data_IF_656987173536
#
_entry.id   IF_656987173536
#
_cell.length_a   1.000
_cell.length_b   1.000
_cell.length_c   1.000
_cell.angle_alpha   90.00
_cell.angle_beta   90.00
_cell.angle_gamma   90.00
#
_symmetry.space_group_name_H-M   'P 1'
#
loop_
_entity.id
_entity.type
_entity.pdbx_description
1 polymer ?
#
# COMPACT_ATOMS: atom_id res chain seq x y z
N UNK A 1 4.08 -8.62 -45.38
CA UNK A 1 3.47 -7.54 -45.74
C UNK A 1 4.36 -6.68 -45.07
N UNK A 2 5.26 -5.30 -46.42
CA UNK A 2 5.80 -4.27 -46.20
C UNK A 2 5.05 -3.10 -46.75
N UNK A 3 4.76 -2.03 -45.57
CA UNK A 3 4.33 -0.75 -46.28
C UNK A 3 5.38 0.13 -46.81
N UNK A 4 4.69 0.97 -47.77
CA UNK A 4 5.80 1.50 -48.77
C UNK A 4 7.00 1.86 -48.05
N UNK A 5 6.82 2.15 -47.22
CA UNK A 5 8.09 2.72 -46.38
C UNK A 5 9.22 2.22 -45.80
N UNK A 6 8.50 0.85 -45.71
CA UNK A 6 9.58 -0.65 -45.42
C UNK A 6 9.56 -0.63 -43.54
N UNK A 7 8.80 -0.12 -42.64
CA UNK A 7 8.51 0.25 -41.50
C UNK A 7 8.17 -0.73 -40.94
N UNK A 8 8.96 -1.63 -40.15
CA UNK A 8 8.58 -2.68 -39.30
C UNK A 8 7.49 -2.40 -38.26
N UNK A 9 7.51 -1.55 -37.75
CA UNK A 9 6.40 -0.80 -36.57
C UNK A 9 4.81 -0.81 -37.36
N UNK A 10 4.32 -0.19 -38.49
CA UNK A 10 3.52 -0.26 -39.05
C UNK A 10 2.64 -1.75 -39.17
N UNK A 11 3.84 -2.33 -39.89
CA UNK A 11 3.57 -3.81 -40.08
C UNK A 11 3.07 -4.66 -38.77
N UNK A 12 3.74 -4.17 -37.62
CA UNK A 12 3.48 -5.17 -36.46
C UNK A 12 2.46 -4.35 -35.42
N UNK A 13 1.77 -3.30 -35.81
CA UNK A 13 0.93 -2.75 -35.02
C UNK A 13 -0.45 -3.22 -35.51
N UNK A 14 -0.45 -3.41 -37.01
CA UNK A 14 -2.00 -4.03 -37.81
C UNK A 14 -1.75 -5.60 -37.33
N UNK A 15 -0.79 -6.46 -37.06
CA UNK A 15 -0.78 -7.30 -36.41
C UNK A 15 -0.99 -7.92 -34.84
N UNK A 16 -0.55 -6.72 -34.05
CA UNK A 16 -1.55 -6.77 -32.85
C UNK A 16 -2.10 -6.10 -32.51
N UNK A 17 -2.96 -5.34 -33.66
CA UNK A 17 -4.76 -4.62 -33.34
C UNK A 17 -5.31 -5.77 -34.05
N UNK A 18 -4.94 -7.21 -34.41
CA UNK A 18 -6.29 -7.97 -35.15
C UNK A 18 -6.71 -7.87 -35.79
N UNK A 19 -6.21 -6.95 -36.95
CA UNK A 19 -6.24 -6.08 -38.05
C UNK A 19 -5.65 -7.35 -39.30
N UNK A 20 -5.21 -8.71 -39.33
CA UNK A 20 -4.44 -9.59 -39.93
C UNK A 20 -5.60 -9.49 -41.34
N UNK A 21 -5.03 -9.16 -42.44
CA UNK A 21 -5.44 -9.43 -43.58
C UNK A 21 -6.47 -7.90 -43.79
N UNK A 22 -6.12 -6.72 -43.59
CA UNK A 22 -6.77 -5.67 -43.54
C UNK A 22 -5.69 -5.35 -45.25
N UNK A 23 -5.76 -5.81 -46.71
CA UNK A 23 -5.22 -5.34 -47.19
C UNK A 23 -6.08 -4.63 -47.99
N UNK A 24 -7.17 -3.99 -47.87
CA UNK A 24 -7.82 -2.69 -48.15
C UNK A 24 -7.24 -1.04 -47.90
N UNK A 25 -6.45 -1.32 -46.87
CA UNK A 25 -5.65 -0.05 -45.97
C UNK A 25 -4.26 0.49 -46.80
N UNK A 26 -3.74 -0.44 -47.46
CA UNK A 26 -2.66 0.09 -48.52
C UNK A 26 -3.09 0.48 -49.60
N UNK A 27 -3.72 1.62 -49.30
CA UNK A 27 -3.57 2.24 -50.85
C UNK A 27 -2.67 2.62 -51.55
N UNK A 28 -2.14 2.30 -52.70
CA UNK A 28 -1.14 2.54 -53.84
C UNK A 28 -1.39 3.76 -53.76
N UNK A 29 -0.40 4.37 -53.76
CA UNK A 29 -0.14 5.78 -54.43
C UNK A 29 -0.17 5.86 -55.92
N UNK A 30 -1.21 5.55 -55.95
CA UNK A 30 -1.00 5.67 -57.65
C UNK A 30 -0.51 6.59 -58.59
N UNK A 31 -0.72 8.32 -58.18
CA UNK A 31 -0.26 9.17 -58.31
C UNK A 31 0.10 10.25 -57.15
N UNK A 32 1.07 11.53 -57.37
CA UNK A 32 1.04 12.37 -56.50
C UNK A 32 -0.34 13.49 -55.95
N UNK A 33 -1.48 13.31 -57.25
CA UNK A 33 -2.17 14.20 -57.46
C UNK A 33 -3.26 13.45 -56.15
N UNK A 34 -3.44 11.87 -56.65
CA UNK A 34 -4.51 11.00 -55.59
C UNK A 34 -3.85 11.35 -54.54
N UNK A 35 -2.92 11.15 -53.81
CA UNK A 35 -2.27 11.62 -53.03
C UNK A 35 -2.17 12.56 -52.01
N UNK A 36 -2.17 14.05 -53.12
CA UNK A 36 -2.79 15.38 -52.45
C UNK A 36 -4.16 15.56 -51.95
N UNK A 37 -5.12 14.73 -52.83
CA UNK A 37 -6.80 14.34 -52.65
C UNK A 37 -6.96 13.46 -51.11
N UNK A 38 -6.40 12.69 -50.93
CA UNK A 38 -6.57 11.62 -49.86
C UNK A 38 -6.17 12.31 -48.54
N UNK A 39 -5.23 13.25 -48.31
CA UNK A 39 -4.26 14.28 -47.55
C UNK A 39 -5.44 15.56 -46.91
N UNK A 40 -5.86 15.38 -48.39
CA UNK A 40 -7.31 16.72 -47.94
C UNK A 40 -8.52 16.48 -47.54
N UNK A 41 -9.19 14.81 -48.32
CA UNK A 41 -9.62 14.43 -47.67
C UNK A 41 -9.47 13.94 -46.12
N UNK A 42 -8.72 13.54 -45.61
CA UNK A 42 -8.93 12.99 -44.62
C UNK A 42 -8.74 14.45 -43.29
N UNK A 43 -8.07 15.21 -43.79
CA UNK A 43 -7.87 16.57 -43.21
C UNK A 43 -9.16 17.36 -42.76
N UNK A 44 -9.79 17.15 -44.01
CA UNK A 44 -11.59 17.65 -44.08
C UNK A 44 -12.52 16.52 -43.07
N UNK A 45 -12.29 15.83 -43.18
CA UNK A 45 -12.67 14.68 -42.57
C UNK A 45 -12.58 14.91 -40.96
N UNK A 46 -11.15 14.96 -40.29
CA UNK A 46 -10.92 15.18 -38.64
C UNK A 46 -11.33 16.56 -38.34
N UNK A 47 -11.11 17.57 -39.22
CA UNK A 47 -11.82 19.12 -38.72
C UNK A 47 -13.61 18.70 -38.52
N UNK A 48 -14.12 18.52 -39.75
CA UNK A 48 -15.85 17.96 -39.53
C UNK A 48 -16.47 17.12 -38.72
N UNK A 49 -15.45 15.96 -38.50
CA UNK A 49 -16.32 14.82 -37.44
C UNK A 49 -16.19 13.80 -38.44
N UNK A 50 -15.31 12.98 -38.10
CA UNK A 50 -14.61 11.69 -39.50
C UNK A 50 -15.82 10.50 -38.95
N UNK A 51 -16.51 10.27 -40.17
CA UNK A 51 -17.45 8.47 -40.23
C UNK A 51 -16.25 7.20 -39.85
N UNK A 52 -16.96 6.16 -39.24
CA UNK A 52 -16.33 5.23 -38.62
C UNK A 52 -15.17 4.71 -39.36
N UNK A 53 -15.44 4.33 -40.78
CA UNK A 53 -14.19 4.46 -41.87
C UNK A 53 -13.28 5.31 -41.71
N UNK A 54 -13.13 6.57 -41.74
CA UNK A 54 -12.52 7.81 -42.18
C UNK A 54 -11.56 7.72 -40.50
N UNK A 55 -12.85 7.27 -39.26
CA UNK A 55 -11.73 7.39 -38.40
C UNK A 55 -10.72 5.74 -38.26
N UNK A 56 -11.07 4.99 -38.82
CA UNK A 56 -10.30 3.81 -39.31
C UNK A 56 -8.43 4.35 -40.00
N UNK A 57 -9.11 5.36 -41.17
CA UNK A 57 -8.39 5.46 -42.08
C UNK A 57 -7.52 6.50 -41.26
N UNK A 58 -8.04 7.66 -40.63
CA UNK A 58 -7.04 8.78 -39.89
C UNK A 58 -6.08 7.94 -38.61
N UNK A 59 -6.56 6.84 -38.30
CA UNK A 59 -5.55 5.91 -37.15
C UNK A 59 -4.60 5.58 -37.78
N UNK A 60 -4.85 5.30 -39.28
CA UNK A 60 -3.61 4.08 -39.78
C UNK A 60 -2.87 4.82 -40.78
N UNK A 61 -3.29 6.13 -41.51
CA UNK A 61 -2.52 7.40 -41.62
C UNK A 61 -1.77 8.10 -41.26
N UNK A 62 -2.49 8.04 -39.98
CA UNK A 62 -1.57 9.45 -38.85
C UNK A 62 -0.21 8.81 -38.40
N UNK A 63 1.04 9.07 -38.48
CA UNK A 63 1.85 8.71 -38.16
C UNK A 63 2.75 9.63 -36.52
N UNK A 64 2.99 9.32 -35.73
CA UNK A 64 2.82 10.29 -34.67
C UNK A 64 4.20 10.39 -34.65
N UNK A 65 4.82 11.90 -35.58
CA UNK A 65 5.97 12.35 -35.67
C UNK A 65 6.32 13.37 -34.39
N UNK A 66 7.51 13.09 -33.79
CA UNK A 66 8.63 13.71 -32.64
C UNK A 66 8.75 15.05 -33.82
N UNK A 67 8.52 16.08 -33.00
CA UNK A 67 9.02 17.48 -33.75
C UNK A 67 10.05 18.06 -32.87
N UNK A 68 10.82 17.96 -33.03
CA UNK A 68 12.32 18.72 -32.65
C UNK A 68 12.28 20.25 -32.67
N UNK A 69 11.66 21.05 -31.87
CA UNK A 69 11.27 22.71 -31.70
C UNK A 69 12.30 23.29 -31.17
N UNK A 70 13.56 22.71 -30.95
CA UNK A 70 14.76 23.68 -30.47
C UNK A 70 15.57 22.70 -30.25
N UNK A 71 17.30 23.61 -30.09
CA UNK A 71 18.50 22.97 -29.62
C UNK A 71 19.21 23.96 -28.98
N UNK A 72 19.14 23.74 -27.35
CA UNK A 72 20.09 24.93 -26.88
C UNK A 72 21.64 24.10 -26.50
N UNK A 73 22.77 23.81 -27.28
CA UNK A 73 23.81 23.22 -26.90
C UNK A 73 24.72 24.00 -25.27
N UNK A 74 25.26 23.42 -24.53
CA UNK A 74 25.79 23.12 -23.13
C UNK A 74 27.25 24.71 -23.78
N UNK A 75 27.42 25.38 -22.72
CA UNK A 75 28.36 26.70 -23.32
C UNK A 75 29.96 26.09 -23.05
N UNK A 76 30.01 26.34 -24.30
CA UNK A 76 31.74 25.81 -24.35
C UNK A 76 31.66 23.96 -24.75
N UNK A 77 30.29 23.25 -24.57
CA UNK A 77 30.12 22.05 -25.64
C UNK A 77 30.72 21.71 -26.52
N UNK A 78 31.43 20.50 -26.78
CA UNK A 78 31.61 20.04 -28.14
C UNK A 78 30.24 19.66 -28.77
N UNK A 79 28.94 19.59 -28.34
CA UNK A 79 27.76 18.99 -28.70
C UNK A 79 27.09 19.81 -30.27
N UNK A 80 27.14 19.68 -31.13
CA UNK A 80 26.45 20.37 -32.41
C UNK A 80 24.72 19.18 -32.31
N UNK A 81 23.90 20.28 -32.75
CA UNK A 81 22.77 20.13 -33.16
C UNK A 81 22.56 18.25 -33.80
N UNK A 82 22.84 18.35 -35.09
CA UNK A 82 23.68 16.78 -36.07
C UNK A 82 23.77 15.73 -34.67
N UNK A 83 24.68 16.11 -33.66
CA UNK A 83 25.11 15.00 -32.85
C UNK A 83 24.18 14.38 -32.19
N UNK A 84 23.27 15.80 -31.28
CA UNK A 84 22.17 15.59 -30.52
C UNK A 84 21.00 14.66 -31.02
N UNK A 85 20.14 15.00 -32.25
CA UNK A 85 19.88 14.37 -33.30
C UNK A 85 20.28 13.02 -33.67
N UNK A 86 21.49 12.42 -34.32
CA UNK A 86 21.79 11.30 -33.92
C UNK A 86 21.90 10.47 -32.68
N UNK A 87 21.82 10.77 -31.49
CA UNK A 87 22.18 10.34 -30.20
C UNK A 87 20.64 9.95 -29.99
N UNK A 88 19.50 11.16 -30.40
CA UNK A 88 18.29 10.50 -30.09
C UNK A 88 17.72 9.51 -31.05
N UNK A 89 18.31 9.49 -32.52
CA UNK A 89 18.43 8.33 -33.08
C UNK A 89 18.83 7.26 -32.79
N UNK A 90 20.04 7.49 -32.01
CA UNK A 90 20.81 5.66 -31.78
C UNK A 90 19.63 5.14 -30.79
N UNK A 91 19.51 6.32 -29.47
CA UNK A 91 18.72 6.21 -28.26
C UNK A 91 17.22 5.62 -28.94
N UNK A 92 16.89 5.75 -29.99
CA UNK A 92 15.62 5.24 -29.77
C UNK A 92 15.65 3.52 -31.09
N UNK A 93 16.56 3.47 -31.59
CA UNK A 93 17.02 2.52 -32.72
C UNK A 93 17.91 1.13 -32.73
N UNK A 94 19.16 1.87 -31.94
CA UNK A 94 20.04 1.20 -31.44
C UNK A 94 20.48 0.56 -30.07
N UNK A 95 20.39 1.65 -28.77
CA UNK A 95 20.13 1.21 -27.64
C UNK A 95 18.47 2.10 -27.51
N UNK A 96 17.37 1.53 -27.80
CA UNK A 96 16.39 1.68 -27.28
C UNK A 96 16.73 1.91 -25.36
N UNK A 97 15.99 2.92 -24.82
CA UNK A 97 15.98 3.23 -23.55
C UNK A 97 15.60 1.91 -22.46
N UNK A 98 15.66 1.60 -21.72
CA UNK A 98 15.18 0.78 -20.64
C UNK A 98 14.12 1.27 -20.25
N UNK A 99 12.80 0.39 -20.33
CA UNK A 99 11.77 0.69 -19.23
C UNK A 99 12.55 1.29 -17.87
N UNK A 100 11.52 2.11 -17.49
CA UNK A 100 11.81 2.73 -15.98
C UNK A 100 11.74 1.66 -15.00
N UNK A 101 12.74 2.00 -14.46
CA UNK A 101 12.49 0.24 -12.76
C UNK A 101 11.22 0.94 -12.00
N UNK A 102 10.31 -0.14 -11.39
CA UNK A 102 9.33 0.71 -10.94
C UNK A 102 9.44 1.63 -9.40
N UNK A 103 11.06 1.71 -9.00
CA UNK A 103 10.89 2.89 -8.25
C UNK A 103 11.29 4.34 -9.20
N UNK A 104 12.31 4.59 -9.85
CA UNK A 104 11.66 6.14 -10.67
C UNK A 104 10.21 6.24 -10.95
N UNK A 105 9.52 5.12 -12.04
CA UNK A 105 8.51 5.54 -12.52
C UNK A 105 7.42 5.69 -11.39
N UNK A 106 7.51 5.38 -9.79
CA UNK A 106 7.11 5.69 -8.66
C UNK A 106 7.15 7.33 -8.17
N UNK A 107 8.04 7.42 -8.46
CA UNK A 107 8.46 8.66 -8.31
C UNK A 107 8.02 10.02 -9.43
N UNK A 108 8.28 9.37 -10.37
CA UNK A 108 7.73 10.41 -11.61
C UNK A 108 5.82 10.81 -11.03
N UNK A 109 5.73 9.36 -11.14
CA UNK A 109 3.81 9.74 -11.03
C UNK A 109 3.40 9.84 -9.73
N UNK A 110 4.29 10.24 -8.77
CA UNK A 110 3.57 10.92 -7.26
C UNK A 110 4.27 12.35 -7.19
N UNK A 111 5.58 12.89 -8.23
CA UNK A 111 5.61 14.13 -8.40
C UNK A 111 4.31 14.91 -9.18
N UNK A 112 3.93 13.86 -10.13
CA UNK A 112 2.75 14.49 -11.32
C UNK A 112 1.60 14.24 -10.33
N UNK A 113 1.51 13.47 -9.41
CA UNK A 113 0.27 13.50 -8.89
C UNK A 113 0.37 14.47 -7.61
N UNK A 114 1.57 15.35 -7.27
CA UNK A 114 1.44 16.74 -6.23
C UNK A 114 1.14 17.55 -7.10
N UNK A 115 1.67 18.12 -8.24
CA UNK A 115 1.91 18.69 -9.44
C UNK A 115 0.15 19.34 -9.55
N UNK A 116 -1.01 17.68 -10.00
CA UNK A 116 -2.07 17.92 -10.31
C UNK A 116 -3.32 18.58 -9.13
N UNK A 117 -2.45 17.90 -7.70
CA UNK A 117 -3.15 18.59 -6.96
C UNK A 117 -2.92 20.14 -6.86
N UNK A 118 -1.80 20.80 -6.90
CA UNK A 118 -1.39 22.07 -7.01
C UNK A 118 -2.27 22.92 -8.12
N UNK A 119 -2.85 22.64 -8.98
CA UNK A 119 -2.97 22.78 -10.03
C UNK A 119 -4.80 22.92 -10.05
N UNK A 120 -5.12 22.37 -9.38
CA UNK A 120 -6.44 22.22 -8.58
C UNK A 120 -6.68 23.22 -7.16
N UNK A 121 -5.73 23.41 -6.54
CA UNK A 121 -5.56 24.58 -5.89
C UNK A 121 -5.75 23.47 -4.46
N UNK A 122 -5.94 22.14 -4.50
CA UNK A 122 -5.68 21.07 -3.27
C UNK A 122 -4.72 21.34 -2.33
N UNK A 123 -3.32 22.11 -2.78
CA UNK A 123 -2.04 22.01 -2.02
C UNK A 123 -1.84 23.29 -2.98
N UNK A 124 -1.19 24.03 -1.77
CA UNK A 124 0.14 25.52 -2.02
C UNK A 124 1.45 24.89 -2.70
N UNK A 125 2.05 25.54 -3.81
CA UNK A 125 2.82 25.71 -4.16
C UNK A 125 4.30 25.48 -3.10
N UNK A 126 3.99 25.99 -2.03
CA UNK A 126 5.27 25.61 -0.78
C UNK A 126 4.78 24.59 0.09
N UNK A 127 3.79 24.10 0.12
CA UNK A 127 2.94 22.50 0.57
C UNK A 127 3.53 21.59 -0.17
N UNK A 128 3.46 22.07 -1.91
CA UNK A 128 3.68 20.77 -2.68
C UNK A 128 5.37 20.14 -2.63
N UNK A 129 5.99 21.44 -2.82
CA UNK A 129 7.57 21.36 -2.22
C UNK A 129 8.48 20.63 -1.59
N UNK A 130 7.39 20.93 -0.52
CA UNK A 130 7.72 20.62 1.43
C UNK A 130 7.36 19.09 0.87
N UNK A 131 6.07 18.65 0.62
CA UNK A 131 5.87 17.02 0.13
C UNK A 131 6.89 16.46 -0.70
N UNK A 132 7.06 16.70 -1.76
CA UNK A 132 8.09 16.13 -2.99
C UNK A 132 9.60 16.36 -2.04
N UNK A 133 10.01 17.04 -1.35
CA UNK A 133 11.51 17.38 -0.32
C UNK A 133 12.37 18.21 -1.10
N UNK A 134 11.46 18.91 -1.91
CA UNK A 134 12.25 20.59 -2.46
C UNK A 134 12.53 21.36 -1.69
N UNK A 135 12.69 20.96 -1.02
CA UNK A 135 13.08 22.39 0.29
C UNK A 135 13.79 21.61 1.15
N UNK A 136 15.01 22.30 1.82
CA UNK A 136 15.90 22.19 2.90
C UNK A 136 14.35 21.68 4.42
N UNK A 137 15.69 21.25 5.64
CA UNK A 137 15.00 21.40 6.58
C UNK A 137 14.85 23.27 7.12
N UNK A 138 16.32 23.67 7.02
CA UNK A 138 16.26 25.51 6.97
C UNK A 138 14.99 26.15 6.84
N UNK A 139 14.71 25.88 5.02
CA UNK A 139 13.80 26.57 4.17
C UNK A 139 12.51 25.96 4.79
N UNK A 140 12.26 24.88 5.42
CA UNK A 140 10.89 24.33 6.19
C UNK A 140 10.58 25.60 7.75
N UNK A 141 11.38 25.17 8.32
CA UNK A 141 11.50 26.12 9.50
C UNK A 141 11.34 27.45 9.09
N UNK A 142 11.58 27.75 8.10
CA UNK A 142 11.64 29.71 8.00
C UNK A 142 9.64 30.03 7.74
N UNK A 143 9.45 28.95 6.74
CA UNK A 143 8.00 28.44 6.25
C UNK A 143 7.13 28.11 7.01
N UNK A 144 7.71 27.91 8.74
CA UNK A 144 7.00 27.27 9.44
C UNK A 144 6.85 25.82 9.53
N UNK A 145 7.09 24.99 8.18
CA UNK A 145 6.82 23.84 8.37
C UNK A 145 7.53 23.11 9.05
N UNK A 146 7.17 21.73 9.11
CA UNK A 146 7.35 20.38 10.19
C UNK A 146 8.90 20.32 9.64
N UNK A 147 10.15 20.43 10.13
CA UNK A 147 11.13 20.04 10.22
C UNK A 147 11.66 18.32 10.02
N UNK A 148 10.62 17.46 10.57
CA UNK A 148 10.50 16.22 11.45
C UNK A 148 10.38 15.16 10.08
N UNK A 149 11.25 14.39 9.76
CA UNK A 149 10.23 13.36 8.40
C UNK A 149 9.51 12.33 9.06
N UNK A 150 9.31 12.47 10.13
CA UNK A 150 8.41 11.39 10.25
C UNK A 150 6.85 12.21 10.69
N UNK A 151 7.11 13.49 10.59
CA UNK A 151 5.66 13.75 10.44
C UNK A 151 5.60 13.96 9.10
N UNK A 152 6.54 14.56 8.29
CA UNK A 152 6.06 14.77 6.50
C UNK A 152 5.65 13.06 5.98
N UNK A 153 6.09 12.12 6.89
CA UNK A 153 5.47 11.12 6.41
C UNK A 153 4.41 10.76 6.56
N UNK A 154 3.83 11.17 7.83
CA UNK A 154 2.13 11.13 8.45
C UNK A 154 1.74 11.49 7.42
N UNK A 155 2.05 13.03 6.87
CA UNK A 155 1.17 14.19 6.12
C UNK A 155 1.30 13.19 4.89
N UNK A 156 2.47 12.51 3.99
CA UNK A 156 2.28 12.24 2.53
C UNK A 156 1.32 10.74 2.54
N UNK A 157 1.45 9.86 3.70
CA UNK A 157 0.80 8.84 3.69
C UNK A 157 -0.99 9.42 4.32
N UNK A 158 -1.16 10.16 5.28
CA UNK A 158 -2.78 10.33 5.04
C UNK A 158 -3.39 11.43 3.55
N UNK A 159 -2.72 11.94 3.08
CA UNK A 159 -3.18 12.50 1.90
C UNK A 159 -3.28 11.88 0.96
N UNK A 160 -2.41 10.66 0.58
CA UNK A 160 -2.60 10.06 -0.48
C UNK A 160 -3.38 8.92 -0.21
N UNK A 161 -3.80 8.08 1.00
CA UNK A 161 -4.51 7.43 1.44
C UNK A 161 -6.03 7.76 1.74
N UNK A 162 -6.39 8.76 1.94
CA UNK A 162 -7.72 9.85 2.05
C UNK A 162 -8.66 9.46 1.13
N UNK A 163 -9.63 9.14 1.41
CA UNK A 163 -11.33 9.07 0.47
C UNK A 163 -11.57 10.30 0.01
N UNK A 164 -11.41 11.77 0.74
CA UNK A 164 -11.63 12.81 -0.41
C UNK A 164 -11.77 12.71 -1.79
N UNK A 165 -12.96 12.81 -2.47
CA UNK A 165 -12.73 12.60 -4.20
C UNK A 165 -12.16 13.06 -4.39
N UNK A 166 -11.88 14.77 -4.57
CA UNK A 166 -10.87 15.49 -5.38
C UNK A 166 -9.21 15.01 -4.70
N UNK A 167 -9.11 14.79 -4.09
CA UNK A 167 -7.41 13.94 -4.28
C UNK A 167 -7.12 12.69 -4.61
N UNK A 168 -8.29 11.82 -4.92
CA UNK A 168 -8.50 10.60 -5.15
C UNK A 168 -8.49 11.18 -7.01
N UNK A 169 -8.99 11.97 -7.23
CA UNK A 169 -9.18 12.45 -8.53
C UNK A 169 -8.48 12.71 -9.36
N UNK A 170 -7.34 13.76 -8.42
CA UNK A 170 -5.76 14.37 -8.72
C UNK A 170 -4.80 12.87 -9.26
N UNK A 171 -5.06 12.22 -8.29
CA UNK A 171 -3.98 11.00 -8.26
C UNK A 171 -4.29 10.21 -9.71
N UNK A 172 -5.72 9.73 -9.75
CA UNK A 172 -6.39 9.77 -10.82
C UNK A 172 -5.71 10.04 -11.96
N UNK A 173 -6.33 11.46 -12.18
CA UNK A 173 -5.38 12.06 -13.48
C UNK A 173 -3.72 12.15 -13.55
N UNK A 174 -3.28 12.28 -12.70
CA UNK A 174 -1.96 11.94 -12.73
C UNK A 174 -1.00 10.46 -13.44
N UNK A 175 -1.91 9.57 -12.81
CA UNK A 175 -1.55 8.37 -13.01
C UNK A 175 -1.72 7.61 -14.65
N UNK A 176 -3.22 8.47 -15.06
CA UNK A 176 -3.34 7.98 -16.33
C UNK A 176 -3.25 8.64 -16.98
N UNK A 177 -2.77 10.09 -17.39
CA UNK A 177 -1.95 10.55 -17.95
C UNK A 177 -0.34 10.10 -18.71
N UNK A 178 0.28 9.39 -17.67
CA UNK A 178 1.68 9.38 -17.55
C UNK A 178 2.10 7.57 -17.71
N UNK A 179 0.88 6.93 -17.00
CA UNK A 179 0.42 5.58 -17.25
C UNK A 179 -0.54 4.76 -17.89
N UNK A 180 -0.36 3.43 -18.59
CA UNK A 180 -1.76 2.64 -19.16
C UNK A 180 -2.26 2.39 -17.64
N UNK A 181 -2.26 2.27 -16.39
CA UNK A 181 -2.75 1.95 -15.82
C UNK A 181 -4.22 2.24 -15.39
N UNK A 182 -5.26 1.60 -15.56
CA UNK A 182 -6.49 1.51 -15.45
C UNK A 182 -7.38 1.78 -14.11
N UNK A 183 -6.33 1.05 -13.58
CA UNK A 183 -7.14 0.46 -11.81
C UNK A 183 -6.32 0.91 -10.92
N UNK A 184 -6.03 2.28 -9.93
CA UNK A 184 -5.36 3.05 -8.56
C UNK A 184 -6.19 2.21 -7.45
N UNK A 185 -5.55 1.59 -7.17
CA UNK A 185 -5.87 0.78 -5.70
C UNK A 185 -5.31 1.12 -4.45
N UNK A 186 -6.40 1.44 -3.20
CA UNK A 186 -5.21 1.79 -2.32
C UNK A 186 -3.90 1.59 -2.23
N UNK A 187 -3.31 0.18 -2.44
CA UNK A 187 -2.41 0.27 -2.56
C UNK A 187 -1.28 0.75 -3.24
N UNK A 188 -1.61 1.39 -4.82
CA UNK A 188 -0.58 2.27 -5.47
C UNK A 188 -0.54 3.57 -4.94
N UNK A 189 -1.74 3.89 -4.18
CA UNK A 189 -1.63 5.23 -3.24
C UNK A 189 -0.36 5.30 -2.46
N UNK A 190 -0.87 4.09 -1.63
CA UNK A 190 0.78 3.96 -1.04
C UNK A 190 2.04 4.20 -1.44
N UNK A 191 2.11 3.41 -2.46
CA UNK A 191 3.66 3.25 -3.10
C UNK A 191 3.73 4.39 -3.43
N UNK A 192 2.96 5.44 -4.14
CA UNK A 192 3.12 6.36 -4.77
C UNK A 192 3.42 7.38 -3.58
N UNK A 193 3.04 7.21 -2.11
CA UNK A 193 3.30 7.95 -0.66
C UNK A 193 4.93 7.39 -0.57
N UNK A 194 5.14 6.10 -0.42
CA UNK A 194 6.14 6.00 -0.18
C UNK A 194 7.51 5.91 -0.84
N UNK A 195 7.02 6.14 -2.37
CA UNK A 195 7.77 7.41 -3.16
C UNK A 195 8.74 8.53 -2.68
N UNK A 196 7.88 9.38 -2.09
CA UNK A 196 8.14 10.62 -2.03
C UNK A 196 8.40 10.85 -0.10
N UNK A 197 8.35 9.28 0.53
CA UNK A 197 8.51 9.52 2.27
C UNK A 197 10.44 9.06 1.96
N UNK A 198 10.73 7.94 1.39
CA UNK A 198 11.95 7.81 0.70
C UNK A 198 12.98 8.96 0.87
N UNK A 199 12.78 9.42 0.02
CA UNK A 199 13.26 10.99 -0.11
C UNK A 199 14.02 11.56 1.01
N UNK A 200 13.79 11.55 2.27
CA UNK A 200 14.40 11.66 3.63
C UNK A 200 15.25 10.69 3.72
N UNK A 201 15.61 9.86 3.43
CA UNK A 201 16.34 8.45 4.16
C UNK A 201 17.83 8.51 3.89
N UNK A 202 18.44 9.45 2.79
CA UNK A 202 19.39 10.26 2.72
C UNK A 202 20.74 9.92 3.78
N UNK A 203 21.17 9.04 3.98
CA UNK A 203 22.48 9.21 5.23
C UNK A 203 22.25 7.76 5.82
N UNK A 204 21.58 6.86 5.86
CA UNK A 204 20.90 6.46 6.63
C UNK A 204 21.79 4.67 7.02
N UNK A 205 22.58 4.51 5.90
CA UNK A 205 23.33 3.52 5.94
C UNK A 205 22.68 2.18 4.67
N UNK A 206 20.96 2.20 4.65
CA UNK A 206 20.80 1.55 4.14
C UNK A 206 20.26 1.67 2.96
N UNK A 207 20.46 0.93 1.29
CA UNK A 207 19.62 1.43 0.50
C UNK A 207 18.07 1.63 -0.02
N UNK A 208 18.35 2.76 -0.49
CA UNK A 208 16.62 3.74 -0.66
C UNK A 208 16.05 2.28 -1.22
N UNK A 209 15.79 1.38 -2.15
CA UNK A 209 15.11 0.32 -2.75
C UNK A 209 15.17 -0.81 -1.56
N UNK A 210 15.85 -0.71 -0.68
CA UNK A 210 15.30 -1.57 0.60
C UNK A 210 14.12 -1.13 1.60
N UNK A 211 14.81 0.15 1.83
CA UNK A 211 13.55 0.84 2.61
C UNK A 211 12.43 0.56 2.02
N UNK A 212 12.48 1.61 0.47
CA UNK A 212 11.01 1.41 -0.34
C UNK A 212 10.06 0.18 0.23
N UNK A 213 11.21 -1.16 0.02
CA UNK A 213 10.36 -2.39 -0.35
C UNK A 213 9.26 -2.44 0.85
N UNK A 214 10.36 -2.34 2.44
CA UNK A 214 9.65 -2.36 3.47
C UNK A 214 8.59 -1.48 3.93
N UNK A 215 9.11 -0.04 3.36
CA UNK A 215 8.09 0.79 3.55
C UNK A 215 6.80 0.74 3.21
N UNK A 216 6.88 0.40 1.98
CA UNK A 216 5.16 -0.34 1.12
C UNK A 216 4.11 -1.40 1.95
N UNK A 217 4.72 -2.45 2.99
CA UNK A 217 4.23 -2.91 3.64
C UNK A 217 4.64 -2.17 5.29
N UNK A 218 4.63 -1.05 5.68
CA UNK A 218 4.53 -0.43 6.84
C UNK A 218 3.01 0.12 7.37
N UNK A 219 2.08 0.92 6.47
CA UNK A 219 1.60 1.39 6.62
C UNK A 219 -0.39 0.87 6.80
N UNK A 220 -0.26 -0.68 7.28
CA UNK A 220 -1.75 -1.23 7.03
C UNK A 220 -3.02 -0.76 7.98
N UNK A 221 -2.79 -0.23 8.97
CA UNK A 221 -4.10 0.12 9.19
C UNK A 221 -4.12 1.81 9.15
N UNK A 222 -3.39 2.13 8.85
CA UNK A 222 -3.06 3.83 8.64
C UNK A 222 -3.78 3.33 6.99
N UNK A 223 -3.05 3.12 6.14
CA UNK A 223 -3.65 2.97 4.54
C UNK A 223 -5.58 2.91 4.74
N UNK A 224 -6.05 1.42 5.72
CA UNK A 224 -7.50 1.30 5.61
C UNK A 224 -8.54 2.67 6.09
N UNK A 225 -7.71 2.67 7.29
CA UNK A 225 -8.50 4.16 8.14
C UNK A 225 -7.78 5.40 8.43
N UNK A 226 -9.15 6.13 7.95
CA UNK A 226 -8.44 7.77 8.15
C UNK A 226 -8.10 8.25 9.51
N UNK A 227 -7.33 8.99 9.30
CA UNK A 227 -6.63 9.75 10.18
C UNK A 227 -5.88 11.22 9.74
N UNK A 228 -6.24 12.25 10.45
CA UNK A 228 -5.59 13.53 10.57
C UNK A 228 -4.59 14.07 10.88
N UNK A 229 -3.53 14.01 9.86
CA UNK A 229 -1.84 14.12 11.05
C UNK A 229 -1.99 15.45 11.47
N UNK A 230 -1.36 15.56 12.49
CA UNK A 230 -1.32 17.20 13.17
C UNK A 230 0.28 17.45 13.02
N UNK A 231 1.06 18.69 13.56
CA UNK A 231 2.35 19.25 13.45
C UNK A 231 2.46 18.88 14.97
N UNK A 232 1.83 18.50 16.12
CA UNK A 232 2.41 18.43 17.86
C UNK A 232 3.52 17.45 17.61
N UNK A 233 4.07 17.77 19.13
CA UNK A 233 5.05 17.44 18.91
C UNK A 233 4.39 15.57 19.14
N UNK A 234 5.82 15.04 19.57
CA UNK A 234 5.87 13.27 19.58
C UNK A 234 4.97 12.95 21.25
N UNK A 235 5.24 13.67 22.19
CA UNK A 235 4.38 13.46 23.60
C UNK A 235 2.95 13.73 23.48
N UNK A 236 2.55 15.07 22.58
CA UNK A 236 0.98 15.15 22.13
C UNK A 236 0.56 14.05 21.98
N UNK A 237 1.14 13.82 21.01
CA UNK A 237 0.60 12.87 20.12
C UNK A 237 0.68 10.89 20.70
N UNK A 238 1.46 11.22 21.78
CA UNK A 238 1.73 9.57 22.77
C UNK A 238 0.24 9.81 23.94
N UNK A 239 0.11 11.00 24.12
CA UNK A 239 -1.16 11.39 25.51
C UNK A 239 -2.15 11.39 24.81
N UNK A 240 -2.26 11.40 23.23
CA UNK A 240 -3.65 11.15 22.73
C UNK A 240 -4.01 9.85 22.71
N UNK A 241 -2.61 9.22 21.71
CA UNK A 241 -2.85 7.62 21.83
C UNK A 241 -2.81 6.73 22.93
N UNK A 242 -2.53 7.16 24.45
CA UNK A 242 -2.83 6.23 25.47
C UNK A 242 -4.15 6.75 26.28
N UNK A 243 -4.46 8.03 26.08
CA UNK A 243 -6.20 8.16 26.26
C UNK A 243 -6.72 7.81 25.22
N UNK A 244 -7.34 7.52 24.16
CA UNK A 244 -7.87 6.17 23.22
C UNK A 244 -7.42 5.15 23.48
N UNK A 245 -6.43 4.52 23.99
CA UNK A 245 -5.93 3.48 24.01
C UNK A 245 -6.76 2.83 25.71
N UNK A 246 -6.50 3.86 26.81
CA UNK A 246 -6.63 3.57 27.91
C UNK A 246 -8.92 3.50 27.95
N UNK A 247 -9.02 4.49 27.11
CA UNK A 247 -10.75 4.39 26.67
C UNK A 247 -11.31 3.38 26.38
N UNK A 248 -10.78 2.95 24.96
CA UNK A 248 -11.03 1.52 24.52
C UNK A 248 -9.48 0.64 23.77
N UNK A 249 -8.98 -0.28 24.74
CA UNK A 249 -8.44 -0.77 24.45
C UNK A 249 -8.13 -2.06 23.55
N UNK A 250 -9.50 -2.52 23.17
CA UNK A 250 -10.16 -3.60 22.12
C UNK A 250 -10.55 -3.18 21.17
N UNK A 251 -10.15 -1.66 21.21
CA UNK A 251 -11.25 -0.80 19.95
C UNK A 251 -9.91 -0.81 18.71
N UNK A 252 -10.63 -0.72 17.32
CA UNK A 252 -10.41 -0.04 16.46
C UNK A 252 -9.51 1.29 16.60
N UNK A 253 -8.07 1.22 16.19
CA UNK A 253 -7.51 2.51 16.48
C UNK A 253 -8.34 3.63 15.71
N UNK A 254 -8.19 4.69 16.14
CA UNK A 254 -9.19 6.14 15.91
C UNK A 254 -7.52 7.06 15.83
N UNK A 255 -7.75 7.89 16.00
CA UNK A 255 -7.10 9.16 15.33
C UNK A 255 -5.50 9.21 16.19
N UNK A 256 -5.24 9.20 17.54
CA UNK A 256 -4.13 8.83 18.29
C UNK A 256 -3.09 8.33 17.91
N UNK A 257 -3.78 6.60 18.14
CA UNK A 257 -3.29 5.66 17.58
C UNK A 257 -2.60 5.47 16.53
N UNK A 258 -3.36 5.98 15.63
CA UNK A 258 -3.31 5.80 13.83
C UNK A 258 -1.96 6.99 13.32
N UNK A 259 -2.35 8.51 13.68
CA UNK A 259 -1.04 9.00 13.76
C UNK A 259 0.41 8.69 14.30
N UNK A 260 0.27 7.96 15.60
CA UNK A 260 1.47 7.49 16.09
C UNK A 260 1.89 6.17 15.14
N UNK A 261 0.93 5.66 14.78
CA UNK A 261 1.58 4.55 13.50
C UNK A 261 2.22 5.28 12.79
N UNK A 262 2.00 5.97 12.17
CA UNK A 262 1.81 6.93 10.61
C UNK A 262 2.98 7.33 11.09
N UNK A 263 3.72 7.85 11.91
CA UNK A 263 4.81 8.72 12.42
C UNK A 263 5.99 7.27 12.36
N UNK A 264 5.73 6.56 13.68
CA UNK A 264 6.44 6.08 14.01
C UNK A 264 7.09 4.61 12.68
N UNK A 265 6.12 4.44 11.69
CA UNK A 265 6.64 3.56 10.43
C UNK A 265 7.71 4.40 10.11
N UNK A 266 8.25 5.30 9.85
CA UNK A 266 9.05 6.04 9.13
C UNK A 266 10.71 5.60 10.22
N UNK A 267 10.88 5.77 11.41
CA UNK A 267 12.12 5.54 12.04
C UNK A 267 12.57 4.39 11.88
N UNK A 268 11.38 3.25 12.49
CA UNK A 268 11.78 1.76 12.28
C UNK A 268 11.86 1.01 11.03
N UNK A 269 11.59 1.52 10.13
CA UNK A 269 11.78 0.74 9.06
C UNK A 269 13.43 1.38 8.41
N UNK A 270 13.33 3.30 8.36
CA UNK A 270 14.16 3.58 7.68
C UNK A 270 15.83 3.07 8.78
N UNK A 271 16.16 3.07 10.04
CA UNK A 271 17.15 2.39 10.62
C UNK A 271 16.92 1.18 10.48
N UNK A 272 16.48 0.51 9.64
CA UNK A 272 16.22 -0.82 10.16
C UNK A 272 15.66 -1.78 11.07
N UNK A 273 15.46 -1.28 12.18
CA UNK A 273 15.08 -1.41 13.54
C UNK A 273 13.66 -2.44 13.07
N UNK A 274 12.76 -2.43 11.70
CA UNK A 274 11.50 -3.25 11.81
C UNK A 274 11.60 -3.59 10.14
N UNK A 275 11.94 -5.00 9.55
CA UNK A 275 11.74 -5.13 7.97
C UNK A 275 10.82 -6.43 7.65
N UNK A 276 10.93 -6.24 6.28
CA UNK A 276 9.80 -7.61 5.72
C UNK A 276 10.31 -8.98 5.33
N UNK A 277 11.58 -8.94 6.04
CA UNK A 277 12.73 -10.40 5.14
C UNK A 277 12.30 -11.52 5.44
N UNK A 278 12.20 -12.00 4.54
CA UNK A 278 11.89 -13.64 4.15
C UNK A 278 12.65 -14.56 4.72
N UNK A 279 12.77 -14.90 5.80
CA UNK A 279 13.63 -16.36 5.80
C UNK A 279 15.20 -16.40 5.43
N UNK A 280 16.21 -15.35 5.53
CA UNK A 280 17.36 -15.22 5.78
C UNK A 280 17.70 -16.45 6.52
N UNK A 281 18.66 -17.51 6.06
CA UNK A 281 19.53 -17.99 7.06
C UNK A 281 19.79 -17.84 7.76
N UNK A 282 19.80 -18.05 9.64
CA UNK A 282 19.73 -17.41 10.32
C UNK A 282 19.32 -16.36 11.21
N UNK A 283 17.98 -16.17 10.04
CA UNK A 283 17.33 -16.02 11.15
C UNK A 283 15.74 -16.54 12.25
N UNK A 284 16.14 -16.41 13.77
CA UNK A 284 15.41 -16.91 14.23
C UNK A 284 14.04 -16.85 14.46
N UNK A 285 13.16 -15.58 13.70
CA UNK A 285 11.96 -15.35 12.93
C UNK A 285 11.84 -16.22 11.48
N UNK A 286 12.61 -17.09 11.11
CA UNK A 286 12.69 -17.24 9.71
C UNK A 286 10.90 -17.96 9.71
N UNK A 287 10.36 -18.44 10.46
CA UNK A 287 8.50 -18.50 10.14
C UNK A 287 7.70 -17.35 10.23
N UNK A 288 8.38 -16.51 10.78
CA UNK A 288 7.39 -14.96 11.23
C UNK A 288 7.10 -14.01 9.76
N UNK A 289 6.74 -14.86 8.75
CA UNK A 289 6.01 -14.02 7.68
C UNK A 289 5.54 -12.49 7.69
N UNK A 290 5.67 -12.31 9.08
CA UNK A 290 3.88 -10.79 8.58
C UNK A 290 4.86 -9.84 8.39
N UNK A 291 4.30 -8.65 8.22
CA UNK A 291 5.03 -7.67 7.14
C UNK A 291 4.97 -6.46 8.71
N UNK A 292 6.06 -5.42 8.18
CA UNK A 292 6.56 -4.45 9.23
C UNK A 292 4.98 -3.61 9.93
N UNK A 293 4.07 -3.27 8.53
CA UNK A 293 2.57 -3.04 9.14
C UNK A 293 2.03 -3.79 10.04
N UNK A 294 1.90 -4.58 9.88
CA UNK A 294 1.08 -5.51 10.52
C UNK A 294 1.92 -6.05 12.12
N UNK A 295 3.34 -5.61 12.29
CA UNK A 295 4.03 -5.99 13.62
C UNK A 295 3.35 -4.48 14.12
N UNK A 296 3.30 -3.11 13.45
CA UNK A 296 2.86 -1.97 13.99
C UNK A 296 1.31 -1.92 14.98
N UNK A 297 0.42 -2.51 13.68
CA UNK A 297 -0.83 -2.86 14.38
C UNK A 297 -0.91 -3.65 15.23
N UNK A 298 -0.17 -4.54 15.79
CA UNK A 298 -0.01 -5.06 16.80
C UNK A 298 0.50 -4.36 18.14
N UNK A 299 1.46 -3.33 17.82
CA UNK A 299 2.22 -3.02 19.25
C UNK A 299 0.88 -1.77 19.42
N UNK A 300 0.06 -1.23 18.73
CA UNK A 300 -1.20 -0.17 19.00
C UNK A 300 -2.19 -0.99 20.02
N UNK A 301 -2.12 -2.01 20.22
CA UNK A 301 -3.22 -3.15 21.11
C UNK A 301 -2.68 -3.04 22.49
N UNK A 302 -1.10 -2.45 22.77
CA UNK A 302 -0.83 -2.54 23.81
C UNK A 302 -0.10 -1.19 24.75
N UNK A 303 -0.13 -1.14 25.77
CA UNK A 303 0.59 0.20 26.19
C UNK A 303 1.78 0.24 26.21
N UNK A 304 3.11 -1.07 26.23
CA UNK A 304 4.24 -0.94 25.50
C UNK A 304 4.32 -0.64 24.76
N UNK A 305 3.54 -1.40 23.45
CA UNK A 305 3.69 -1.11 22.02
C UNK A 305 3.54 0.71 21.85
N UNK A 306 2.70 1.16 22.32
CA UNK A 306 2.33 2.68 22.04
C UNK A 306 3.76 3.56 22.46
N UNK A 307 4.12 2.66 23.72
CA UNK A 307 5.52 3.55 24.56
C UNK A 307 6.62 3.41 23.46
N UNK A 308 6.58 2.35 22.70
CA UNK A 308 7.89 1.79 22.02
C UNK A 308 8.06 2.36 20.53
N UNK A 309 6.37 2.98 20.17
CA UNK A 309 6.22 3.59 18.83
C UNK A 309 6.81 4.91 19.03
N UNK A 310 6.35 5.34 20.31
CA UNK A 310 6.44 6.88 20.42
C UNK A 310 8.17 6.89 20.89
N UNK A 311 8.51 6.17 21.25
CA UNK A 311 10.28 6.37 21.37
C UNK A 311 11.33 5.79 20.05
N UNK A 312 10.56 5.23 19.39
CA UNK A 312 11.36 5.06 17.59
C UNK A 312 11.34 6.81 17.36
N UNK A 313 10.26 7.42 17.51
CA UNK A 313 10.37 8.61 16.79
C UNK A 313 11.32 9.54 17.81
N UNK A 314 11.34 9.55 18.71
CA UNK A 314 12.12 10.43 19.69
C UNK A 314 13.45 10.07 19.72
N UNK A 315 14.02 9.50 20.34
CA UNK A 315 14.40 8.49 19.10
C UNK A 315 15.55 9.15 17.87
N UNK A 316 14.97 8.73 16.75
CA UNK A 316 14.81 9.24 15.40
C UNK A 316 15.30 10.33 15.61
N UNK A 317 14.57 11.68 16.00
CA UNK A 317 14.32 13.29 15.92
C UNK A 317 15.69 13.92 16.86
N UNK A 318 16.36 12.80 18.23
CA UNK A 318 17.57 12.60 18.99
C UNK A 318 18.67 12.83 17.51
N UNK A 319 18.55 11.77 16.12
CA UNK A 319 19.42 11.87 15.42
C UNK A 319 20.29 10.11 16.19
N UNK A 320 19.89 9.29 16.57
CA UNK A 320 20.16 8.06 16.76
C UNK A 320 20.13 7.51 15.99
N UNK A 321 21.11 6.36 15.62
CA UNK A 321 21.79 5.45 14.59
C UNK A 321 20.85 4.29 14.98
N UNK A 322 20.94 3.85 16.30
CA UNK A 322 20.11 2.68 17.23
C UNK A 322 19.17 3.14 17.98
N UNK A 323 18.12 2.67 17.65
CA UNK A 323 16.38 2.99 18.46
C UNK A 323 16.65 1.99 19.71
N UNK A 324 16.05 2.63 21.12
CA UNK A 324 15.99 1.96 21.71
C UNK A 324 14.58 1.06 22.46
N UNK A 325 15.04 0.02 23.28
CA UNK A 325 13.47 -0.38 23.56
C UNK A 325 13.44 0.46 24.78
N UNK A 326 11.57 -0.31 25.37
CA UNK A 326 11.39 0.59 26.38
C UNK A 326 10.57 -0.81 27.32
N UNK A 327 10.47 0.10 28.58
CA UNK A 327 9.30 -1.08 29.46
C UNK A 327 8.41 -0.18 29.18
N UNK A 328 7.37 -1.15 30.32
CA UNK A 328 5.69 -0.59 30.10
C UNK A 328 5.40 0.66 30.40
N UNK A 329 6.09 1.45 31.36
CA UNK A 329 6.09 2.85 32.12
C UNK A 329 6.90 4.06 30.89
N UNK A 330 7.48 3.08 29.59
CA UNK A 330 8.10 3.73 28.63
C UNK A 330 9.29 4.93 29.00
N UNK A 331 9.43 3.80 29.89
CA UNK A 331 11.58 3.82 30.51
C UNK A 331 12.62 3.18 29.71
N UNK A 332 13.53 3.37 29.89
CA UNK A 332 14.14 2.71 28.51
C UNK A 332 14.64 1.61 29.36
N UNK A 333 14.71 0.98 28.66
CA UNK A 333 15.08 -0.78 28.91
C UNK A 333 16.40 -1.20 28.66
N UNK A 334 17.02 -1.69 29.69
CA UNK A 334 18.80 -2.08 29.92
C UNK A 334 18.65 -3.56 29.54
N UNK A 335 19.78 -3.69 28.79
CA UNK A 335 20.41 -4.73 28.43
C UNK A 335 20.47 -5.61 29.68
N UNK A 336 20.62 -7.13 29.74
CA UNK A 336 20.21 -8.12 31.03
C UNK A 336 21.17 -7.68 32.32
N UNK A 337 22.65 -7.31 31.84
CA UNK A 337 24.17 -6.90 32.39
C UNK A 337 23.55 -5.39 33.04
N UNK A 338 22.75 -5.02 32.67
CA UNK A 338 22.33 -3.42 33.08
C UNK A 338 23.28 -2.67 32.32
N UNK A 339 23.97 -2.83 31.88
CA UNK A 339 25.27 -1.89 31.59
C UNK A 339 25.12 -1.03 30.66
N UNK A 340 24.13 -1.60 29.52
CA UNK A 340 24.01 -0.39 28.05
C UNK A 340 21.98 -0.37 27.83
N UNK A 341 21.55 0.73 27.45
CA UNK A 341 20.06 0.31 26.50
C UNK A 341 20.46 -0.53 25.75
N UNK A 342 19.21 -1.04 25.79
CA UNK A 342 18.95 -2.18 24.93
C UNK A 342 18.56 -1.61 23.79
N UNK A 343 18.83 -2.13 22.76
CA UNK A 343 18.47 -1.59 21.44
C UNK A 343 17.54 -2.31 20.57
N UNK A 344 16.56 -1.61 20.40
CA UNK A 344 15.52 -2.03 18.77
C UNK A 344 15.58 -2.89 17.82
N UNK A 345 15.37 -4.49 18.18
CA UNK A 345 15.46 -5.25 16.51
C UNK A 345 14.72 -5.95 16.28
N UNK A 346 14.36 -6.17 14.75
CA UNK A 346 13.26 -6.90 14.20
C UNK A 346 12.99 -7.71 15.09
N UNK A 347 13.68 -8.81 15.25
CA UNK A 347 13.52 -9.44 16.45
C UNK A 347 13.22 -9.21 17.71
N UNK A 348 13.75 -8.65 18.40
CA UNK A 348 12.74 -7.94 19.90
C UNK A 348 11.47 -7.66 19.36
N UNK A 349 10.91 -6.76 18.15
CA UNK A 349 9.95 -6.58 18.32
C UNK A 349 8.99 -7.49 17.67
N UNK A 350 9.41 -8.57 17.35
CA UNK A 350 8.43 -9.35 16.75
C UNK A 350 8.31 -10.55 17.86
N UNK A 351 8.96 -10.50 18.92
CA UNK A 351 9.00 -11.44 19.68
C UNK A 351 8.39 -11.13 20.93
N UNK A 352 8.60 -9.72 20.81
CA UNK A 352 8.02 -8.88 22.32
C UNK A 352 6.15 -8.93 21.61
N UNK A 353 6.13 -8.08 20.58
CA UNK A 353 4.70 -8.39 20.56
C UNK A 353 4.49 -9.56 18.95
N UNK A 354 3.68 -10.89 19.91
CA UNK A 354 3.53 -12.01 18.50
C UNK A 354 2.42 -11.58 17.83
N UNK A 355 2.15 -12.33 16.89
CA UNK A 355 0.78 -12.50 15.98
C UNK A 355 -0.57 -12.69 17.32
N UNK A 356 -1.53 -12.23 16.63
CA UNK A 356 -2.73 -12.66 17.47
C UNK A 356 -3.01 -14.18 16.95
N UNK A 357 -3.19 -14.86 18.35
CA UNK A 357 -3.49 -16.12 18.44
C UNK A 357 -2.14 -16.93 18.60
N UNK A 358 -1.10 -16.35 19.07
CA UNK A 358 -0.42 -16.64 19.66
C UNK A 358 0.54 -15.98 20.66
N UNK A 359 -0.44 -16.27 21.57
CA UNK A 359 0.44 -15.27 22.76
C UNK A 359 1.61 -15.45 23.54
N UNK A 360 2.43 -14.78 23.54
CA UNK A 360 3.94 -14.69 24.05
C UNK A 360 3.61 -15.72 25.63
N UNK A 361 4.79 -16.66 25.73
CA UNK A 361 4.93 -17.17 27.11
C UNK A 361 5.96 -16.08 27.98
N UNK A 362 5.41 -16.10 29.29
CA UNK A 362 5.40 -15.12 30.05
C UNK A 362 7.16 -15.75 30.49
N UNK A 363 7.76 -14.77 30.89
CA UNK A 363 9.69 -15.02 31.47
C UNK A 363 9.64 -15.52 33.14
N UNK A 364 8.73 -14.88 33.20
CA UNK A 364 8.25 -16.35 34.93
C UNK A 364 6.81 -16.30 35.01
N UNK A 365 6.66 -17.37 35.71
CA UNK A 365 5.34 -17.76 36.63
C UNK A 365 4.79 -17.16 37.64
N UNK A 366 5.20 -16.18 38.18
CA UNK A 366 5.09 -15.84 40.06
C UNK A 366 3.83 -15.66 39.74
N UNK A 367 2.75 -15.00 39.09
CA UNK A 367 1.13 -14.35 39.52
C UNK A 367 0.13 -15.60 38.50
N UNK A 368 -0.83 -15.01 39.05
CA UNK A 368 -2.26 -16.42 38.64
C UNK A 368 -1.91 -15.86 36.50
N UNK A 369 -1.66 -14.35 36.91
CA UNK A 369 -2.04 -13.58 34.89
C UNK A 369 -1.09 -14.32 34.24
N UNK A 370 0.34 -14.70 34.60
CA UNK A 370 1.11 -14.99 34.14
C UNK A 370 0.87 -16.51 33.58
N UNK A 371 0.33 -17.30 34.88
CA UNK A 371 -0.04 -18.82 34.45
C UNK A 371 -1.24 -18.88 33.17
N UNK A 372 -1.94 -17.48 33.36
CA UNK A 372 -3.19 -17.16 32.44
C UNK A 372 -2.36 -17.28 31.47
N UNK A 373 -1.10 -16.76 30.99
CA UNK A 373 -0.39 -16.11 29.80
C UNK A 373 0.03 -17.17 29.12
N UNK A 374 0.75 -18.25 29.80
CA UNK A 374 0.99 -19.04 29.88
C UNK A 374 0.50 -20.18 29.28
N UNK A 375 -0.67 -20.23 29.70
CA UNK A 375 -2.00 -21.58 29.37
C UNK A 375 -2.38 -20.88 28.10
N UNK A 376 -2.72 -19.56 27.60
CA UNK A 376 -2.98 -19.42 26.72
C UNK A 376 -1.95 -19.02 25.75
N UNK A 377 -0.40 -19.26 26.17
CA UNK A 377 0.43 -19.75 25.07
C UNK A 377 -0.11 -21.06 24.58
N UNK A 378 0.01 -21.91 25.39
CA UNK A 378 -0.46 -23.47 25.16
C UNK A 378 -1.24 -23.66 24.14
N UNK A 379 -2.27 -23.17 24.84
CA UNK A 379 -3.62 -23.51 23.63
C UNK A 379 -3.49 -22.71 22.26
N UNK A 380 -2.41 -21.49 22.23
CA UNK A 380 -2.70 -21.19 21.16
C UNK A 380 -1.16 -21.75 19.78
N UNK A 381 -0.07 -22.21 20.62
CA UNK A 381 0.43 -23.46 20.07
C UNK A 381 -0.29 -24.65 19.64
N UNK A 382 -1.35 -25.30 20.60
CA UNK A 382 -2.30 -26.53 20.08
C UNK A 382 -3.17 -25.89 18.83
N UNK A 383 -3.95 -24.50 18.86
CA UNK A 383 -4.86 -24.16 17.90
C UNK A 383 -3.54 -24.58 16.22
N UNK A 384 -2.56 -24.27 16.24
CA UNK A 384 -1.76 -23.85 15.24
C UNK A 384 -1.53 -25.03 14.69
N UNK A 385 -1.31 -26.35 15.62
CA UNK A 385 -1.16 -27.79 15.64
C UNK A 385 -2.40 -28.19 14.92
N UNK A 386 -3.68 -28.25 15.37
CA UNK A 386 -4.85 -28.60 14.46
C UNK A 386 -4.91 -28.09 12.84
N UNK A 387 -4.59 -26.80 12.98
CA UNK A 387 -4.51 -25.99 11.72
C UNK A 387 -3.70 -26.49 10.28
N UNK A 388 -2.45 -27.08 11.33
CA UNK A 388 -1.30 -28.12 10.80
C UNK A 388 -1.65 -29.46 9.94
N UNK A 389 -2.53 -30.11 11.35
CA UNK A 389 -3.22 -31.74 10.96
C UNK A 389 -4.51 -31.46 10.09
N UNK A 390 -5.04 -30.14 9.82
CA UNK A 390 -6.45 -30.16 9.09
C UNK A 390 -5.60 -30.50 7.24
N UNK A 391 -4.15 -29.24 7.34
CA UNK A 391 -3.90 -29.48 6.39
C UNK A 391 -3.34 -30.58 5.66
N UNK A 392 -2.94 -31.04 6.58
CA UNK A 392 -2.19 -32.54 6.16
C UNK A 392 -3.49 -33.41 5.84
N UNK A 393 -4.60 -33.71 6.51
CA UNK A 393 -5.64 -34.35 5.93
C UNK A 393 -5.87 -34.12 4.49
N UNK A 394 -6.02 -32.81 4.16
CA UNK A 394 -6.44 -31.99 2.75
C UNK A 394 -5.40 -32.23 1.53
N UNK A 395 -4.36 -32.33 2.35
CA UNK A 395 -3.11 -32.41 1.97
C UNK A 395 -3.27 -34.28 1.09
N UNK A 396 -3.90 -35.36 1.50
CA UNK A 396 -3.97 -36.63 1.25
C UNK A 396 -4.18 -37.01 -0.01
N UNK A 397 -3.80 -37.32 -0.95
CA UNK A 397 -4.07 -37.54 -2.58
C UNK A 397 -4.62 -38.83 -2.96
N UNK A 398 -5.40 -39.07 -3.70
CA UNK A 398 -5.86 -40.77 -4.13
C UNK A 398 -5.14 -40.94 -5.47
N UNK A 399 -4.96 -42.12 -5.69
CA UNK A 399 -4.11 -42.37 -6.83
C UNK A 399 -4.72 -41.62 -8.22
N UNK A 400 -5.54 -41.36 -8.20
CA UNK A 400 -6.04 -40.21 -9.04
C UNK A 400 -5.71 -38.38 -9.30
N UNK A 401 -5.20 -38.06 -7.98
CA UNK A 401 -4.75 -36.80 -8.21
C UNK A 401 -6.31 -35.99 -7.05
N UNK A 402 -6.93 -36.56 -7.24
CA UNK A 402 -7.85 -35.95 -6.43
C UNK A 402 -7.84 -35.76 -4.90
N UNK A 403 -8.57 -35.07 -3.57
CA UNK A 403 -8.51 -34.91 -2.35
C UNK A 403 -9.42 -36.46 -1.78
N UNK A 404 -8.64 -36.93 -1.19
CA UNK A 404 -9.02 -38.17 -0.47
C UNK A 404 -10.02 -38.20 0.28
N UNK A 405 -9.97 -37.23 1.26
CA UNK A 405 -10.86 -36.58 2.05
C UNK A 405 -12.27 -36.49 1.50
N UNK A 406 -12.14 -35.78 0.69
CA UNK A 406 -13.22 -35.26 -0.28
C UNK A 406 -14.37 -36.50 -1.01
N UNK A 407 -13.41 -37.34 -1.51
CA UNK A 407 -13.97 -38.61 -2.28
C UNK A 407 -14.44 -39.85 -0.83
N UNK A 408 -13.98 -39.88 0.03
CA UNK A 408 -13.93 -41.21 1.28
C UNK A 408 -14.74 -40.78 2.33
N UNK A 409 -14.22 -39.31 2.89
CA UNK A 409 -14.46 -39.13 4.00
C UNK A 409 -14.03 -39.31 5.23
N UNK A 410 -13.87 -38.63 6.24
CA UNK A 410 -13.40 -39.31 7.62
C UNK A 410 -15.03 -40.20 8.04
N UNK A 411 -14.90 -41.17 9.16
CA UNK A 411 -16.01 -41.59 9.96
C UNK A 411 -16.78 -40.51 10.71
N UNK A 412 -18.17 -40.54 10.67
CA UNK A 412 -18.92 -39.48 11.54
C UNK A 412 -18.90 -39.61 12.65
N UNK A 413 -18.54 -40.87 13.42
CA UNK A 413 -18.85 -40.54 15.15
C UNK A 413 -17.16 -39.81 15.33
N UNK A 414 -16.06 -40.17 15.19
CA UNK A 414 -15.06 -38.97 14.97
C UNK A 414 -15.45 -37.71 14.91
N UNK A 415 -15.96 -37.44 13.63
CA UNK A 415 -16.08 -36.48 13.71
C UNK A 415 -17.23 -35.32 14.25
N UNK A 416 -18.30 -36.43 14.66
CA UNK A 416 -18.83 -36.02 15.92
C UNK A 416 -18.31 -35.24 17.21
N UNK A 417 -17.61 -36.03 17.55
CA UNK A 417 -16.66 -36.01 18.61
C UNK A 417 -15.57 -34.93 18.62
N UNK A 418 -15.35 -34.84 17.36
CA UNK A 418 -13.93 -33.50 17.23
C UNK A 418 -14.93 -32.50 17.18
N UNK A 419 -15.80 -32.42 16.71
CA UNK A 419 -16.94 -31.14 16.47
C UNK A 419 -17.34 -30.88 17.71
N UNK A 420 -17.68 -31.69 18.68
CA UNK A 420 -18.50 -31.34 19.89
C UNK A 420 -17.55 -30.76 20.79
N UNK A 421 -15.53 -31.47 20.83
CA UNK A 421 -15.17 -30.45 21.28
C UNK A 421 -14.86 -29.12 20.89
N UNK A 422 -14.91 -29.29 19.62
CA UNK A 422 -14.43 -27.35 18.89
C UNK A 422 -15.44 -26.53 19.25
N UNK A 423 -16.69 -27.43 19.48
CA UNK A 423 -18.24 -26.16 19.63
C UNK A 423 -18.09 -25.85 21.03
N UNK A 424 -17.68 -26.44 21.82
CA UNK A 424 -17.24 -26.42 23.48
C UNK A 424 -16.14 -25.43 23.33
N UNK A 425 -15.01 -25.36 23.07
CA UNK A 425 -14.06 -24.98 23.20
C UNK A 425 -13.99 -23.09 22.53
N UNK A 426 -15.30 -23.15 21.27
CA UNK A 426 -15.18 -22.00 20.54
C UNK A 426 -16.03 -21.07 21.74
N UNK A 427 -17.14 -21.76 22.37
CA UNK A 427 -18.03 -21.45 23.46
C UNK A 427 -17.46 -20.63 24.62
N UNK A 428 -16.41 -21.37 25.08
CA UNK A 428 -15.50 -20.76 26.10
C UNK A 428 -14.63 -19.94 25.80
N UNK A 429 -13.90 -20.11 24.60
CA UNK A 429 -13.40 -18.43 23.89
C UNK A 429 -14.01 -17.43 23.43
N UNK A 430 -15.20 -17.67 22.82
CA UNK A 430 -16.18 -16.39 23.16
C UNK A 430 -16.90 -15.87 24.75
N UNK A 431 -16.89 -16.78 25.65
CA UNK A 431 -17.07 -16.16 26.73
C UNK A 431 -16.02 -15.67 27.02
N UNK A 432 -14.89 -16.20 26.84
CA UNK A 432 -13.33 -15.49 27.45
C UNK A 432 -13.13 -14.15 27.00
N UNK A 433 -13.41 -14.14 25.65
CA UNK A 433 -13.43 -12.97 24.72
C UNK A 433 -14.03 -11.42 25.48
N UNK A 434 -15.72 -11.76 25.43
CA UNK A 434 -16.55 -10.72 26.38
C UNK A 434 -16.08 -10.49 27.71
N UNK A 435 -15.52 -11.56 28.50
CA UNK A 435 -14.75 -10.88 29.88
C UNK A 435 -14.17 -10.16 29.78
N UNK A 436 -12.96 -10.46 28.40
CA UNK A 436 -11.78 -9.20 28.45
C UNK A 436 -12.19 -8.00 27.35
N UNK A 437 -13.42 -8.05 27.08
CA UNK A 437 -14.15 -6.86 26.02
C UNK A 437 -14.61 -6.11 26.91
N UNK A 438 -15.65 -6.59 28.12
CA UNK A 438 -16.21 -6.26 29.11
C UNK A 438 -15.23 -5.32 30.60
N UNK A 439 -13.94 -6.35 30.79
CA UNK A 439 -12.92 -6.03 31.70
C UNK A 439 -12.40 -4.37 30.85
N UNK A 440 -11.87 -4.64 29.92
CA UNK A 440 -11.05 -3.62 28.99
C UNK A 440 -11.53 -2.30 28.18
N UNK A 441 -13.30 -2.55 28.09
CA UNK A 441 -13.91 -1.37 27.81
C UNK A 441 -14.57 -0.74 29.46
N UNK A 442 -13.76 0.29 29.37
CA UNK A 442 -14.28 1.00 30.50
C UNK A 442 -16.06 1.78 29.78
N UNK A 443 -17.11 1.54 30.77
CA UNK A 443 -17.93 1.81 30.41
C UNK A 443 -18.34 3.20 30.10
N UNK A 444 -18.37 3.62 29.04
CA UNK A 444 -19.20 5.21 28.21
C UNK A 444 -20.35 5.57 29.08
N UNK A 445 -20.11 6.54 30.14
CA UNK A 445 -20.61 7.04 31.03
C UNK A 445 -22.04 7.52 30.26
N UNK A 446 -22.60 7.09 29.63
CA UNK A 446 -23.68 7.62 28.29
C UNK A 446 -24.75 7.76 29.35
N UNK A 447 -25.25 8.25 30.34
CA UNK A 447 -27.06 8.80 30.77
C UNK A 447 -27.64 8.94 29.58
N UNK A 448 -28.61 7.89 28.81
CA UNK A 448 -29.38 8.02 28.22
C UNK A 448 -30.46 6.29 28.33
N UNK A 449 -31.36 6.97 29.15
CA UNK A 449 -32.82 6.59 29.09
C UNK A 449 -32.78 5.10 29.01
N UNK A 450 -32.96 3.86 29.57
CA UNK A 450 -33.91 2.83 29.32
C UNK A 450 -34.94 3.05 28.34
N UNK A 451 -35.15 2.03 27.27
CA UNK A 451 -35.94 1.04 26.75
C UNK A 451 -35.54 0.07 26.65
N UNK A 452 -35.84 -1.10 27.61
CA UNK A 452 -35.91 -2.35 27.70
C UNK A 452 -36.50 -3.16 26.82
N UNK A 453 -36.17 -3.52 25.21
CA UNK A 453 -37.23 -4.27 24.37
C UNK A 453 -36.26 -5.48 23.68
N UNK A 454 -36.21 -6.51 24.31
CA UNK A 454 -35.87 -7.67 23.96
C UNK A 454 -36.62 -8.16 22.93
N UNK A 455 -36.58 -8.06 21.23
CA UNK A 455 -36.58 -8.85 20.41
C UNK A 455 -36.04 -9.58 19.63
N UNK A 456 -35.47 -10.80 20.43
CA UNK A 456 -34.73 -11.59 19.35
C UNK A 456 -35.49 -12.30 17.97
N UNK A 457 -35.26 -12.16 16.99
CA UNK A 457 -35.06 -12.34 15.72
C UNK A 457 -33.82 -11.69 14.52
N UNK A 458 -33.83 -12.99 13.88
CA UNK A 458 -33.15 -12.74 12.22
C UNK A 458 -31.52 -13.31 12.46
N UNK A 459 -31.03 -14.03 12.44
CA UNK A 459 -29.94 -14.92 11.80
C UNK A 459 -30.66 -14.60 10.53
N UNK A 460 -29.85 -13.93 10.01
CA UNK A 460 -29.93 -13.62 8.18
C UNK A 460 -28.94 -14.43 7.11
N UNK A 461 -29.31 -15.31 6.62
CA UNK A 461 -28.64 -16.24 6.20
C UNK A 461 -27.63 -15.44 4.72
N UNK A 462 -26.90 -16.09 4.54
CA UNK A 462 -25.88 -15.18 3.48
C UNK A 462 -26.01 -15.85 1.81
N UNK A 463 -27.10 -16.63 1.57
CA UNK A 463 -27.39 -16.47 0.38
C UNK A 463 -28.81 -16.29 0.10
N UNK A 464 -29.06 -14.79 -0.97
CA UNK A 464 -30.08 -14.78 -1.86
C UNK A 464 -30.25 -13.29 -1.62
N UNK A 465 -29.24 -12.13 -3.08
CA UNK A 465 -30.01 -11.51 -3.93
C UNK A 465 -29.31 -10.73 -4.86
N UNK A 466 -28.54 -11.13 -5.79
CA UNK A 466 -28.28 -10.68 -7.42
C UNK A 466 -29.53 -10.00 -7.48
N UNK A 467 -29.60 -8.85 -7.00
CA UNK A 467 -30.30 -7.98 -8.15
C UNK A 467 -29.69 -7.28 -8.97
N UNK A 468 -30.22 -7.65 -10.46
CA UNK A 468 -29.66 -7.37 -11.77
C UNK A 468 -30.48 -6.02 -12.23
N UNK A 469 -29.79 -4.92 -11.98
CA UNK A 469 -30.23 -3.33 -12.39
C UNK A 469 -29.98 -3.29 -14.66
N UNK A 470 -31.06 -4.16 -14.84
CA UNK A 470 -31.26 -3.83 -16.92
C UNK A 470 -32.84 -2.44 -16.48
N UNK A 471 -32.05 -0.98 -16.87
CA UNK A 471 -33.18 -0.54 -17.57
C UNK A 471 -33.60 -0.58 -18.56
N UNK A 472 -34.73 -1.27 -18.91
CA UNK A 472 -35.51 -1.28 -20.45
C UNK A 472 -36.05 -0.01 -20.40
N UNK A 473 -36.79 0.45 -21.84
CA UNK A 473 -36.93 1.82 -21.46
C UNK A 473 -36.43 3.30 -21.89
N UNK A 474 -36.36 3.83 -22.97
CA UNK A 474 -37.12 4.69 -23.99
C UNK A 474 -36.64 5.62 -25.28
N UNK A 475 -37.33 5.36 -26.24
CA UNK A 475 -37.70 6.25 -27.39
C UNK A 475 -36.48 6.00 -28.32
N UNK A 476 -37.25 6.35 -29.65
CA UNK A 476 -38.44 6.10 -30.11
C UNK A 476 -38.46 6.30 -31.31
N UNK A 477 -40.09 6.10 -32.10
CA UNK A 477 -40.48 6.49 -32.94
C UNK A 477 -39.83 6.92 -34.17
N UNK A 478 -40.35 7.08 -35.72
CA UNK A 478 -40.54 7.78 -36.67
C UNK A 478 -39.01 7.55 -37.64
N UNK A 479 -39.23 7.38 -38.97
CA UNK A 479 -39.86 7.10 -40.32
C UNK A 479 -39.61 5.85 -40.57
#
# INVERSE_FOLDING_TARGET
MTTAEGSSRTTAAHDLLGDGNSVDVVTKAESDTFMRGRIKELNTAFEQGPTVKQSEALRCETMPALILVGYRPLPGGPDRFSSAVKSLVALRHVDAPKEWGEGPELESLADEALTVMEDRGILTPLRRRWLAGAISRSQARIAHLPTDPAIRAAEIIALFTSDDQAIRDAIRDAVTRQSTRKRITKNVRVKLAVALIVRSVAGEGASPDRVRRYMQHGFVSVRDNHFKPTHRGAEAVLADALDEFDDDPAGTPGQGRLELAARATYPLIATLSLWADRGTSNNPNVDDRRRPGEVIDTMLTSRLGIHQLHRAIVDHNDGRSALRAVDEDGSIRLTEDRAQDQTLSDVYLRSTFPKAGSPSRPASMDTPDDALRDAAAALGAAVRQLEEAMAALRGVKATDGTDHVETVGIDLSHVNEWKGTLDAAGTDLNFWGRIWERRNRRATRVTARRDDRWDSEYLDNPDEVVEAWEDEDAAEAVS
#
